data_IF_785468963025
#
_entry.id   IF_785468963025
#
_cell.length_a   1.000
_cell.length_b   1.000
_cell.length_c   1.000
_cell.angle_alpha   90.00
_cell.angle_beta   90.00
_cell.angle_gamma   90.00
#
_symmetry.space_group_name_H-M   'P 1'
#
loop_
_entity.id
_entity.type
_entity.pdbx_description
1 polymer ?
#
# COMPACT_ATOMS: atom_id res chain seq x y z
N UNK A 1 -61.02 40.80 19.89
CA UNK A 1 -59.87 40.39 20.90
C UNK A 1 -59.21 39.23 20.61
N UNK A 2 -57.93 38.61 19.68
CA UNK A 2 -58.03 37.18 19.55
C UNK A 2 -56.88 36.96 20.34
N UNK A 3 -57.12 36.12 21.72
CA UNK A 3 -56.03 35.48 22.85
C UNK A 3 -55.39 34.62 21.93
N UNK A 4 -54.22 34.71 21.69
CA UNK A 4 -53.42 33.48 21.25
C UNK A 4 -52.82 32.98 22.15
N UNK A 5 -53.36 31.45 21.99
CA UNK A 5 -53.24 30.46 22.94
C UNK A 5 -51.65 30.20 22.16
N UNK A 6 -50.52 30.03 23.20
CA UNK A 6 -49.37 29.69 23.17
C UNK A 6 -49.34 28.11 23.22
N UNK A 7 -48.43 27.56 22.23
CA UNK A 7 -48.86 26.14 22.26
C UNK A 7 -47.80 25.86 23.98
N UNK A 8 -48.42 25.11 24.80
CA UNK A 8 -48.18 24.71 26.09
C UNK A 8 -46.74 23.58 26.40
N UNK A 9 -46.19 23.18 24.42
CA UNK A 9 -44.87 22.70 24.65
C UNK A 9 -43.51 23.49 24.22
N UNK A 10 -44.15 25.20 23.78
CA UNK A 10 -42.90 25.93 24.02
C UNK A 10 -42.86 26.64 25.23
N UNK A 11 -43.95 26.70 26.53
CA UNK A 11 -43.88 26.71 27.46
C UNK A 11 -42.38 26.33 28.57
N UNK A 12 -42.96 24.91 27.69
CA UNK A 12 -42.10 23.81 28.51
C UNK A 12 -40.71 24.02 28.29
N UNK A 13 -40.49 24.29 26.55
CA UNK A 13 -39.50 24.19 26.42
C UNK A 13 -38.35 25.57 26.99
N UNK A 14 -38.97 26.54 26.82
CA UNK A 14 -38.48 28.10 27.40
C UNK A 14 -37.80 27.45 29.32
N UNK A 15 -38.31 27.00 29.58
CA UNK A 15 -38.61 26.65 31.51
C UNK A 15 -37.14 25.87 31.41
N UNK A 16 -37.20 24.62 30.54
CA UNK A 16 -35.79 23.94 30.39
C UNK A 16 -34.90 24.16 30.51
N UNK A 17 -34.84 25.03 29.52
CA UNK A 17 -33.33 26.08 29.33
C UNK A 17 -33.15 26.61 30.19
N UNK A 18 -34.18 27.73 30.68
CA UNK A 18 -33.79 28.75 31.71
C UNK A 18 -33.03 28.15 32.70
N UNK A 19 -33.54 26.56 33.09
CA UNK A 19 -33.41 25.54 34.31
C UNK A 19 -31.63 25.43 34.08
N UNK A 20 -31.03 25.08 32.93
CA UNK A 20 -30.09 24.56 32.11
C UNK A 20 -28.67 25.83 32.38
N UNK A 21 -29.71 26.75 31.86
CA UNK A 21 -28.62 28.33 31.86
C UNK A 21 -28.97 28.26 33.82
N UNK A 22 -29.48 28.31 34.36
CA UNK A 22 -29.21 28.95 36.04
C UNK A 22 -28.13 27.64 36.11
N UNK A 23 -28.61 26.32 36.39
CA UNK A 23 -27.45 25.20 36.37
C UNK A 23 -25.83 25.66 36.25
N UNK A 24 -26.22 26.26 34.43
CA UNK A 24 -24.77 26.32 34.54
C UNK A 24 -23.82 27.41 35.28
N UNK A 25 -24.74 28.51 35.40
CA UNK A 25 -23.75 29.72 36.21
C UNK A 25 -23.95 29.27 37.42
N UNK A 26 -24.78 28.64 38.24
CA UNK A 26 -23.91 28.16 39.69
C UNK A 26 -23.18 26.80 39.82
N UNK A 27 -22.93 26.72 38.47
CA UNK A 27 -21.55 25.83 38.81
C UNK A 27 -20.47 25.86 38.49
N UNK A 28 -20.10 27.42 38.17
CA UNK A 28 -18.78 27.75 37.75
C UNK A 28 -18.26 27.97 38.38
N UNK A 29 -17.05 27.58 38.90
CA UNK A 29 -16.28 27.59 40.45
C UNK A 29 -15.92 28.79 40.55
N UNK A 30 -15.65 29.72 41.54
CA UNK A 30 -15.69 30.60 42.04
C UNK A 30 -13.98 30.99 41.48
N UNK A 31 -13.94 32.46 41.04
CA UNK A 31 -12.60 32.53 40.49
C UNK A 31 -11.71 32.67 41.46
N UNK A 32 -10.12 33.11 41.02
CA UNK A 32 -9.32 33.25 42.52
C UNK A 32 -9.00 34.25 43.25
N UNK A 33 -9.63 35.22 42.55
CA UNK A 33 -10.23 36.52 42.74
C UNK A 33 -11.06 36.56 44.37
N UNK A 34 -12.19 35.45 44.39
CA UNK A 34 -12.61 35.46 44.77
C UNK A 34 -12.80 34.85 46.20
N UNK A 35 -11.55 33.84 45.70
CA UNK A 35 -11.25 32.84 47.24
C UNK A 35 -10.05 34.20 48.22
N UNK A 36 -9.69 35.05 47.60
CA UNK A 36 -8.62 35.92 48.50
C UNK A 36 -9.21 36.90 48.96
N UNK A 37 -10.59 37.03 48.74
CA UNK A 37 -11.33 38.26 49.58
C UNK A 37 -12.27 37.38 50.65
N UNK A 38 -12.31 36.43 50.41
CA UNK A 38 -12.73 35.31 51.75
C UNK A 38 -12.02 35.04 52.66
N UNK A 39 -10.52 35.27 52.76
CA UNK A 39 -9.84 34.82 53.65
C UNK A 39 -9.13 36.23 54.03
N UNK A 40 -9.70 37.13 54.56
CA UNK A 40 -9.11 38.09 54.78
C UNK A 40 -10.16 37.67 56.57
N UNK A 41 -9.34 37.84 57.36
CA UNK A 41 -9.39 37.15 58.68
C UNK A 41 -9.25 38.13 59.04
N UNK A 42 -10.55 38.40 60.03
CA UNK A 42 -10.53 39.74 61.01
C UNK A 42 -9.45 39.28 62.12
N UNK A 43 -9.18 40.80 62.05
CA UNK A 43 -7.92 40.88 63.67
C UNK A 43 -8.13 40.65 64.89
N UNK A 44 -8.23 39.44 65.14
CA UNK A 44 -8.56 39.88 66.52
C UNK A 44 -7.33 40.16 67.44
N UNK A 45 -7.28 40.54 68.73
CA UNK A 45 -6.05 41.46 69.75
C UNK A 45 -5.39 40.38 69.74
N UNK A 46 -3.84 40.42 69.51
CA UNK A 46 -3.21 40.44 70.31
C UNK A 46 -2.86 39.69 71.18
N UNK A 47 -2.85 38.63 71.58
CA UNK A 47 -2.26 37.59 72.96
C UNK A 47 -0.80 37.70 72.47
N UNK A 48 0.44 37.95 73.27
CA UNK A 48 2.08 37.78 73.51
C UNK A 48 2.45 36.56 73.57
N UNK A 49 2.37 36.16 72.28
CA UNK A 49 3.17 35.27 71.91
C UNK A 49 4.77 35.24 71.53
N UNK A 50 5.41 34.83 73.10
CA UNK A 50 7.04 34.33 72.01
C UNK A 50 6.63 34.04 70.52
N UNK A 51 7.80 35.37 69.70
CA UNK A 51 7.29 35.00 68.56
C UNK A 51 9.02 33.44 68.79
N UNK A 52 8.66 32.40 67.65
CA UNK A 52 9.10 31.63 67.53
C UNK A 52 10.18 32.05 66.09
N UNK A 53 11.39 32.49 66.11
CA UNK A 53 11.85 32.72 65.02
C UNK A 53 11.74 31.62 64.67
N UNK A 54 12.08 31.23 62.69
CA UNK A 54 11.59 30.21 61.96
C UNK A 54 12.33 30.90 60.77
N UNK A 55 13.33 30.18 60.78
CA UNK A 55 14.12 30.68 58.92
C UNK A 55 13.52 30.25 58.05
N UNK A 56 12.72 31.15 57.16
CA UNK A 56 12.10 30.36 55.78
C UNK A 56 13.16 30.81 54.78
N UNK A 57 13.20 29.68 53.77
CA UNK A 57 13.37 29.53 52.74
C UNK A 57 12.19 29.78 51.39
N UNK A 58 12.35 31.02 50.60
CA UNK A 58 11.73 30.98 49.65
C UNK A 58 11.75 30.12 48.36
N UNK A 59 10.89 29.16 48.19
CA UNK A 59 11.39 28.25 47.01
C UNK A 59 10.71 28.97 45.75
N UNK A 60 11.74 28.67 45.04
CA UNK A 60 11.64 29.31 43.55
C UNK A 60 11.42 28.17 42.33
N UNK A 61 10.07 28.45 41.48
CA UNK A 61 10.23 27.45 40.56
C UNK A 61 11.31 27.40 39.80
N UNK A 62 12.28 26.65 39.17
CA UNK A 62 13.14 26.94 38.47
C UNK A 62 12.72 25.68 37.25
N UNK A 63 13.12 25.50 36.04
CA UNK A 63 13.13 24.68 35.01
C UNK A 63 14.58 23.86 35.36
N UNK A 64 14.15 22.70 35.24
CA UNK A 64 15.70 21.33 35.67
C UNK A 64 15.07 20.67 34.43
N UNK A 65 16.26 20.65 33.31
CA UNK A 65 16.08 19.96 32.05
C UNK A 65 16.55 18.25 32.97
N UNK A 66 16.03 17.36 33.16
CA UNK A 66 15.98 15.67 33.68
C UNK A 66 16.75 15.14 32.23
N UNK A 67 17.62 14.68 31.93
CA UNK A 67 18.22 13.94 31.14
C UNK A 67 18.43 12.56 31.46
N UNK A 68 17.40 11.88 30.83
CA UNK A 68 17.27 10.16 31.12
C UNK A 68 18.11 9.61 30.26
N UNK A 69 19.03 8.97 30.64
CA UNK A 69 20.52 7.55 29.65
C UNK A 69 19.69 6.68 29.92
N UNK A 70 19.56 5.58 28.45
CA UNK A 70 19.17 4.68 28.16
C UNK A 70 19.80 3.87 27.48
N UNK A 71 20.08 2.65 27.77
CA UNK A 71 20.88 1.66 26.79
C UNK A 71 19.97 0.65 26.52
N UNK A 72 20.26 0.35 25.29
CA UNK A 72 19.29 -0.69 24.28
C UNK A 72 20.11 -1.31 23.22
N UNK A 73 19.74 -2.65 22.72
CA UNK A 73 19.95 -2.98 21.79
C UNK A 73 18.95 -2.99 20.92
N UNK A 74 19.74 -2.86 19.63
CA UNK A 74 19.38 -2.77 17.99
C UNK A 74 19.02 -4.16 17.95
N UNK A 75 17.95 -4.62 17.46
CA UNK A 75 17.45 -5.75 16.43
C UNK A 75 17.05 -5.25 15.53
N UNK A 76 17.14 -6.71 14.24
CA UNK A 76 16.63 -6.15 13.20
C UNK A 76 15.39 -6.84 12.80
N UNK A 77 14.15 -6.05 12.32
CA UNK A 77 12.60 -6.37 12.86
C UNK A 77 12.46 -7.05 11.66
N UNK A 78 13.00 -7.15 10.29
CA UNK A 78 13.02 -7.90 9.43
C UNK A 78 13.95 -8.34 8.93
N UNK A 79 14.50 -9.48 8.34
CA UNK A 79 15.68 -9.46 7.67
C UNK A 79 15.04 -10.72 5.79
N UNK A 80 15.35 -10.39 4.66
CA UNK A 80 15.20 -10.56 3.42
C UNK A 80 16.60 -10.88 3.08
N UNK A 81 16.73 -12.57 2.14
CA UNK A 81 17.69 -12.77 1.46
C UNK A 81 17.14 -12.53 -0.31
N UNK A 82 17.86 -11.86 -0.65
CA UNK A 82 17.63 -11.57 -2.14
C UNK A 82 18.32 -12.77 -2.92
N UNK A 83 17.69 -12.80 -3.44
CA UNK A 83 17.90 -14.15 -4.36
C UNK A 83 17.55 -13.92 -6.11
N UNK A 84 18.27 -13.68 -7.18
CA UNK A 84 18.17 -13.74 -8.15
C UNK A 84 17.15 -14.75 -9.13
N UNK A 85 16.70 -14.58 -9.63
CA UNK A 85 15.91 -15.42 -10.01
C UNK A 85 16.51 -16.30 -11.71
N UNK A 86 17.24 -15.15 -12.00
CA UNK A 86 18.12 -15.21 -13.46
C UNK A 86 19.48 -15.57 -13.02
N UNK A 87 19.76 -15.93 -13.74
CA UNK A 87 21.16 -16.24 -13.81
C UNK A 87 21.54 -16.12 -15.53
N UNK A 88 23.70 -14.67 -14.93
CA UNK A 88 23.69 -14.31 -16.16
C UNK A 88 25.01 -13.74 -15.52
N UNK A 89 25.81 -12.97 -16.42
CA UNK A 89 26.78 -12.12 -16.41
C UNK A 89 26.57 -10.87 -15.87
N UNK A 90 26.96 -10.54 -14.71
CA UNK A 90 27.06 -9.43 -13.69
C UNK A 90 27.50 -8.34 -14.86
N UNK A 91 27.12 -6.80 -15.06
CA UNK A 91 28.24 -5.47 -16.19
C UNK A 91 28.21 -4.80 -15.19
N UNK A 92 27.36 -4.90 -14.05
CA UNK A 92 27.58 -3.58 -13.36
C UNK A 92 27.21 -3.93 -11.87
N UNK A 93 27.23 -3.33 -10.89
CA UNK A 93 27.09 -3.44 -9.36
C UNK A 93 27.14 -2.06 -8.60
N UNK A 94 26.05 -1.56 -8.38
CA UNK A 94 25.78 -0.43 -7.55
C UNK A 94 27.14 -0.48 -6.51
N UNK A 95 27.38 0.74 -6.35
CA UNK A 95 28.76 1.55 -5.38
C UNK A 95 27.62 1.06 -4.01
N UNK A 96 26.52 1.41 -3.60
CA UNK A 96 25.83 1.25 -2.26
C UNK A 96 25.77 -0.66 -2.20
N UNK A 97 25.66 -1.51 -3.29
CA UNK A 97 25.53 -2.90 -2.78
C UNK A 97 27.14 -3.78 -2.23
N UNK A 98 27.37 -3.13 -1.01
CA UNK A 98 28.07 -3.64 0.28
C UNK A 98 28.06 -3.72 1.15
N UNK A 99 28.32 -4.36 1.99
CA UNK A 99 28.32 -4.89 3.44
C UNK A 99 28.63 -3.47 4.04
N UNK A 100 26.78 -3.52 5.00
CA UNK A 100 27.04 -2.01 5.59
C UNK A 100 26.43 -0.83 4.70
N UNK A 101 25.78 -1.62 3.46
CA UNK A 101 25.46 0.04 2.60
C UNK A 101 23.97 0.03 2.94
N UNK A 102 23.21 1.00 2.53
CA UNK A 102 22.02 0.96 2.55
C UNK A 102 21.42 1.25 0.68
N UNK A 103 20.51 0.95 0.68
CA UNK A 103 19.47 1.18 -0.76
C UNK A 103 18.25 1.10 -0.47
N UNK A 104 17.43 2.46 -1.31
CA UNK A 104 16.11 2.73 -1.62
C UNK A 104 15.34 1.72 -2.21
N UNK A 105 13.83 1.69 -2.00
CA UNK A 105 12.98 0.75 -3.07
C UNK A 105 13.06 1.51 -4.21
N UNK A 106 13.07 0.63 -5.51
CA UNK A 106 13.26 0.52 -6.87
C UNK A 106 15.14 0.91 -7.43
N UNK A 107 15.39 1.09 -6.36
CA UNK A 107 17.45 1.30 -6.53
C UNK A 107 18.01 0.27 -7.33
N UNK A 108 18.36 0.49 -8.69
CA UNK A 108 18.99 -0.83 -9.08
C UNK A 108 20.13 -1.43 -8.12
N UNK A 109 20.36 -2.44 -7.88
CA UNK A 109 21.92 -2.71 -7.29
C UNK A 109 22.77 -3.45 -7.87
N UNK A 110 22.41 -4.30 -9.10
CA UNK A 110 23.24 -4.70 -10.38
C UNK A 110 22.25 -5.14 -11.51
N UNK A 111 23.17 -5.26 -12.34
CA UNK A 111 22.55 -4.98 -13.97
C UNK A 111 23.31 -6.87 -14.82
N UNK A 112 22.56 -7.40 -15.30
CA UNK A 112 23.06 -8.75 -16.00
C UNK A 112 22.85 -8.27 -17.14
N UNK A 113 23.86 -8.99 -17.81
CA UNK A 113 24.23 -8.79 -19.03
C UNK A 113 23.14 -8.97 -20.04
N UNK A 114 22.37 -8.19 -20.72
CA UNK A 114 21.32 -8.59 -21.79
C UNK A 114 21.38 -9.71 -22.81
N UNK A 115 22.18 -9.74 -23.28
CA UNK A 115 22.46 -10.12 -24.74
C UNK A 115 22.08 -11.51 -25.20
N UNK A 116 22.45 -12.61 -24.19
CA UNK A 116 21.85 -13.57 -23.92
C UNK A 116 20.50 -13.63 -23.96
N UNK A 117 19.94 -12.90 -23.59
CA UNK A 117 18.31 -12.76 -23.38
C UNK A 117 17.54 -12.58 -24.71
N UNK A 118 18.21 -11.59 -25.07
CA UNK A 118 17.70 -10.59 -26.24
C UNK A 118 18.36 -11.32 -27.69
N UNK A 119 19.45 -12.13 -27.62
CA UNK A 119 19.27 -13.47 -28.72
C UNK A 119 18.27 -14.92 -28.17
N UNK A 120 18.04 -14.80 -27.19
CA UNK A 120 16.83 -15.64 -26.78
C UNK A 120 15.46 -15.50 -27.30
N UNK A 121 14.98 -13.99 -27.01
CA UNK A 121 13.90 -13.63 -27.43
C UNK A 121 13.26 -13.80 -29.57
N UNK A 122 15.25 -13.28 -29.55
CA UNK A 122 15.13 -13.46 -31.62
C UNK A 122 15.09 -14.86 -31.93
N UNK A 123 15.69 -15.65 -31.19
CA UNK A 123 15.69 -17.04 -31.73
C UNK A 123 14.09 -17.54 -31.50
N UNK A 124 13.38 -17.31 -30.47
CA UNK A 124 12.03 -17.80 -29.84
C UNK A 124 10.98 -16.99 -30.87
N UNK A 125 11.07 -15.95 -31.24
CA UNK A 125 10.37 -15.07 -32.54
C UNK A 125 10.66 -15.70 -33.92
N UNK A 126 11.51 -16.01 -33.73
CA UNK A 126 12.29 -16.53 -35.21
C UNK A 126 11.58 -18.28 -35.70
N UNK A 127 11.69 -19.19 -34.16
CA UNK A 127 10.89 -20.13 -34.16
C UNK A 127 9.15 -20.32 -34.50
N UNK A 128 8.69 -18.85 -34.07
CA UNK A 128 7.35 -18.50 -33.96
C UNK A 128 6.56 -18.89 -35.61
N UNK A 129 8.03 -17.75 -36.01
CA UNK A 129 7.37 -17.49 -37.65
C UNK A 129 7.65 -18.64 -38.62
N UNK A 130 8.52 -19.44 -38.34
CA UNK A 130 8.63 -20.98 -38.83
C UNK A 130 7.32 -21.89 -38.59
N UNK A 131 7.14 -21.60 -37.21
CA UNK A 131 6.19 -22.45 -37.09
C UNK A 131 4.43 -21.78 -37.97
N UNK A 132 4.54 -20.54 -37.91
CA UNK A 132 3.31 -19.69 -38.59
C UNK A 132 3.62 -20.22 -40.09
N UNK A 133 4.62 -20.15 -40.95
CA UNK A 133 4.56 -20.59 -42.44
C UNK A 133 4.65 -21.70 -42.26
N UNK A 134 5.03 -23.21 -41.59
CA UNK A 134 4.47 -24.56 -41.47
C UNK A 134 3.09 -24.41 -41.74
N UNK A 135 2.22 -23.89 -40.61
CA UNK A 135 0.86 -23.87 -40.65
C UNK A 135 -0.09 -23.08 -41.69
N UNK A 136 1.15 -22.20 -42.35
CA UNK A 136 0.31 -21.64 -43.74
C UNK A 136 0.05 -22.78 -44.95
N UNK A 137 1.53 -23.62 -44.75
CA UNK A 137 1.56 -24.54 -46.08
C UNK A 137 0.83 -25.62 -45.76
N UNK A 138 0.59 -26.16 -44.15
CA UNK A 138 -0.40 -27.11 -44.08
C UNK A 138 -1.86 -26.69 -44.32
N UNK A 139 -2.20 -25.48 -44.43
CA UNK A 139 -3.65 -24.90 -44.23
C UNK A 139 -3.72 -25.12 -46.29
N UNK A 140 -2.74 -24.55 -47.13
CA UNK A 140 -3.03 -24.62 -48.04
C UNK A 140 -2.66 -25.87 -48.46
N UNK A 141 -2.09 -26.90 -48.40
CA UNK A 141 -2.35 -28.16 -48.26
C UNK A 141 -3.45 -28.90 -48.15
N UNK A 142 -4.18 -28.53 -47.45
CA UNK A 142 -5.60 -28.93 -46.93
C UNK A 142 -6.51 -28.30 -47.65
N UNK A 143 -7.07 -27.20 -48.24
CA UNK A 143 -7.30 -26.59 -49.28
C UNK A 143 -7.20 -26.99 -50.50
N UNK A 144 -6.18 -27.48 -51.16
CA UNK A 144 -5.81 -28.46 -52.02
C UNK A 144 -6.90 -29.65 -52.21
N UNK A 145 -6.36 -30.06 -51.02
CA UNK A 145 -7.03 -31.54 -50.65
C UNK A 145 -8.65 -31.76 -50.32
N UNK A 146 -9.05 -30.59 -50.21
CA UNK A 146 -10.00 -30.60 -50.22
C UNK A 146 -11.05 -30.38 -51.45
N UNK A 147 -10.18 -29.12 -52.17
CA UNK A 147 -10.94 -29.14 -53.83
C UNK A 147 -10.52 -30.20 -54.88
N UNK A 148 -9.98 -31.08 -54.87
CA UNK A 148 -9.50 -32.20 -55.49
C UNK A 148 -10.41 -33.35 -54.78
N UNK A 149 -10.77 -33.26 -53.59
CA UNK A 149 -11.78 -33.89 -53.20
C UNK A 149 -13.41 -34.03 -53.98
N UNK A 150 -13.52 -32.34 -53.76
CA UNK A 150 -14.85 -32.16 -54.22
C UNK A 150 -14.97 -32.08 -55.90
N UNK A 151 -13.90 -32.05 -56.22
CA UNK A 151 -13.68 -32.11 -58.07
C UNK A 151 -14.62 -33.93 -58.28
N UNK A 152 -13.95 -34.69 -57.45
CA UNK A 152 -13.84 -36.00 -57.50
C UNK A 152 -15.31 -36.60 -57.17
N UNK A 153 -15.87 -36.03 -56.44
CA UNK A 153 -16.82 -36.45 -55.57
C UNK A 153 -17.93 -35.53 -55.37
N UNK A 154 -18.93 -34.69 -55.77
CA UNK A 154 -19.60 -33.54 -55.91
C UNK A 154 -20.18 -33.47 -55.10
N UNK A 155 -21.08 -35.04 -54.73
CA UNK A 155 -22.06 -34.85 -53.67
C UNK A 155 -21.82 -35.30 -51.95
N UNK A 156 -20.38 -35.60 -52.02
CA UNK A 156 -19.96 -36.36 -50.44
C UNK A 156 -19.01 -35.33 -49.80
N UNK A 157 -19.70 -35.20 -48.37
CA UNK A 157 -19.05 -34.34 -47.58
C UNK A 157 -17.24 -34.90 -47.45
N UNK A 158 -16.63 -33.83 -47.40
CA UNK A 158 -15.00 -34.19 -47.07
C UNK A 158 -14.76 -34.92 -45.79
N UNK A 159 -13.80 -35.94 -45.91
CA UNK A 159 -13.89 -36.83 -44.40
C UNK A 159 -12.51 -35.99 -44.01
N UNK A 160 -12.39 -35.53 -42.53
CA UNK A 160 -11.10 -35.13 -41.47
C UNK A 160 -9.77 -35.14 -42.73
N UNK A 161 -9.90 -36.47 -42.28
CA UNK A 161 -8.72 -37.49 -42.84
C UNK A 161 -7.92 -36.81 -44.34
N UNK A 162 -8.80 -36.81 -45.04
CA UNK A 162 -8.84 -35.99 -46.66
C UNK A 162 -8.57 -34.53 -46.85
N UNK A 163 -9.27 -33.26 -45.41
CA UNK A 163 -8.73 -32.20 -45.20
C UNK A 163 -7.42 -32.15 -44.52
N UNK A 164 -7.02 -33.25 -44.12
CA UNK A 164 -5.97 -33.30 -43.12
C UNK A 164 -5.91 -31.73 -42.53
N UNK A 165 -7.54 -32.73 -41.79
CA UNK A 165 -7.50 -31.47 -40.27
C UNK A 165 -6.92 -32.01 -39.04
N UNK A 166 -6.07 -33.13 -38.74
CA UNK A 166 -5.23 -33.27 -37.55
C UNK A 166 -3.94 -32.66 -38.18
N UNK A 167 -3.21 -32.48 -39.34
CA UNK A 167 -2.35 -31.98 -39.30
C UNK A 167 -1.91 -30.65 -39.07
N UNK A 168 -3.46 -29.81 -39.47
CA UNK A 168 -3.47 -28.47 -39.37
C UNK A 168 -3.82 -28.12 -38.01
N UNK A 169 -4.36 -29.21 -37.14
CA UNK A 169 -4.54 -29.11 -35.62
C UNK A 169 -3.27 -28.82 -34.90
N UNK A 170 -2.30 -29.95 -35.93
CA UNK A 170 -1.21 -29.69 -35.10
C UNK A 170 -0.17 -28.59 -35.47
N UNK A 171 -0.76 -28.05 -36.60
CA UNK A 171 0.18 -26.99 -37.03
C UNK A 171 0.29 -25.51 -36.08
N UNK A 172 -1.32 -25.56 -35.53
CA UNK A 172 -1.67 -25.03 -34.71
C UNK A 172 -1.53 -25.22 -32.93
N UNK A 173 -1.49 -26.04 -32.74
CA UNK A 173 -0.46 -26.21 -31.57
C UNK A 173 1.08 -26.05 -31.56
N UNK A 174 1.75 -26.00 -32.58
CA UNK A 174 2.97 -26.08 -33.07
C UNK A 174 3.07 -23.92 -32.97
N UNK A 175 2.33 -23.76 -33.60
CA UNK A 175 2.32 -21.75 -33.05
C UNK A 175 2.15 -21.17 -31.92
N UNK A 176 1.11 -22.04 -31.09
CA UNK A 176 0.89 -21.72 -29.73
C UNK A 176 1.89 -22.39 -28.70
N UNK A 177 2.62 -22.57 -28.92
CA UNK A 177 3.63 -23.28 -28.18
C UNK A 177 4.77 -22.63 -28.18
N UNK A 178 5.38 -22.24 -30.10
CA UNK A 178 6.07 -21.29 -30.15
C UNK A 178 6.03 -20.08 -29.43
N UNK A 179 4.50 -19.39 -29.51
CA UNK A 179 4.28 -17.98 -28.88
C UNK A 179 4.85 -18.58 -27.10
N UNK A 180 4.39 -19.71 -26.88
CA UNK A 180 4.45 -19.67 -25.24
C UNK A 180 5.56 -19.42 -24.98
N UNK A 181 7.00 -19.52 -25.82
CA UNK A 181 8.56 -19.98 -25.69
C UNK A 181 8.84 -18.26 -25.74
N UNK A 182 8.66 -18.00 -26.78
CA UNK A 182 8.51 -16.27 -27.06
C UNK A 182 8.20 -15.21 -25.64
N UNK A 183 6.79 -15.64 -24.91
CA UNK A 183 6.65 -15.15 -24.38
C UNK A 183 7.82 -15.01 -22.93
N UNK A 184 7.94 -16.41 -22.55
CA UNK A 184 8.84 -17.18 -21.56
C UNK A 184 10.01 -15.87 -21.96
N UNK A 185 10.43 -16.31 -22.95
CA UNK A 185 11.86 -15.98 -23.42
C UNK A 185 11.76 -13.91 -23.35
N UNK A 186 10.51 -13.54 -23.66
CA UNK A 186 10.42 -11.84 -23.22
C UNK A 186 10.17 -11.99 -21.61
N UNK A 187 9.85 -12.18 -20.52
CA UNK A 187 9.67 -12.42 -19.38
C UNK A 187 10.97 -12.48 -18.18
N UNK A 188 12.24 -12.99 -19.22
CA UNK A 188 13.24 -13.30 -19.19
C UNK A 188 14.23 -12.02 -19.12
N UNK A 189 14.24 -11.09 -20.43
CA UNK A 189 14.62 -10.10 -20.65
C UNK A 189 14.00 -8.91 -19.70
#
# INVERSE_FOLDING_TARGET
MKFNRLPIGAIQLTAITAIAIIAFYSARAPSEEEILRSSSIETAPQKNSESIFVSAVALKSQEHTVEIRGTGSVVVRNSIDLVLQLSGRVVWVSETFRKGGSFDAGQSLLQIDPRDFELAVAQAEADRLAAESNYQLAKAESEAAISNYAILHPEKDVPPLVAKTPQLEQAKAQIASALAREQSAQLDL
#
